data_IF_275076836089
#
_entry.id   IF_275076836089
#
_cell.length_a   1.000
_cell.length_b   1.000
_cell.length_c   1.000
_cell.angle_alpha   90.00
_cell.angle_beta   90.00
_cell.angle_gamma   90.00
#
_symmetry.space_group_name_H-M   'P 1'
#
loop_
_entity.id
_entity.type
_entity.pdbx_description
1 polymer ?
#
# COMPACT_ATOMS: atom_id res chain seq x y z
N UNK A 1 13.70 45.68 9.67
CA UNK A 1 14.15 44.56 9.86
C UNK A 1 15.24 44.94 8.41
N UNK A 2 16.50 44.48 8.47
CA UNK A 2 17.41 45.25 7.23
C UNK A 2 16.97 44.46 6.03
N UNK A 3 17.35 44.53 4.92
CA UNK A 3 17.19 44.09 3.11
C UNK A 3 17.93 42.81 3.22
N UNK A 4 19.09 43.03 3.46
CA UNK A 4 20.11 41.44 4.06
C UNK A 4 19.49 40.69 4.73
N UNK A 5 18.50 40.69 6.07
CA UNK A 5 18.15 39.84 6.43
C UNK A 5 17.08 39.40 6.17
N UNK A 6 16.35 40.08 4.96
CA UNK A 6 15.33 39.35 4.61
C UNK A 6 15.27 38.30 3.55
N UNK A 7 16.35 39.21 2.40
CA UNK A 7 17.09 37.78 1.92
C UNK A 7 17.82 36.39 2.37
N UNK A 8 18.00 36.95 3.36
CA UNK A 8 19.09 35.33 4.19
C UNK A 8 17.76 34.95 4.69
N UNK A 9 17.13 35.46 5.31
CA UNK A 9 15.53 35.07 5.65
C UNK A 9 14.87 33.79 4.61
N UNK A 10 14.62 34.88 3.17
CA UNK A 10 13.84 33.69 2.58
C UNK A 10 14.79 32.93 1.64
N UNK A 11 16.30 33.34 1.93
CA UNK A 11 16.98 31.90 1.02
C UNK A 11 16.86 30.65 2.20
N UNK A 12 17.14 30.75 3.27
CA UNK A 12 17.06 30.00 4.65
C UNK A 12 15.52 29.19 4.26
N UNK A 13 14.75 30.17 4.49
CA UNK A 13 13.48 29.28 4.62
C UNK A 13 13.26 28.55 3.47
N UNK A 14 13.27 28.98 2.13
CA UNK A 14 12.93 28.63 0.54
C UNK A 14 13.94 26.88 0.69
N UNK A 15 15.54 27.38 0.95
CA UNK A 15 16.28 26.21 1.17
C UNK A 15 15.45 25.17 1.49
N UNK A 16 15.52 25.77 3.22
CA UNK A 16 14.58 24.34 3.97
C UNK A 16 13.77 23.84 3.97
N UNK A 17 12.57 24.23 3.16
CA UNK A 17 10.90 23.97 2.25
C UNK A 17 11.62 22.97 1.19
N UNK A 18 12.70 23.55 0.13
CA UNK A 18 13.30 22.78 -0.77
C UNK A 18 13.95 21.34 -0.58
N UNK A 19 14.50 21.35 0.54
CA UNK A 19 15.51 20.44 0.71
C UNK A 19 15.25 19.39 1.79
N UNK A 20 14.04 19.76 2.36
CA UNK A 20 13.59 19.61 3.60
C UNK A 20 13.45 17.91 3.92
N UNK A 21 13.88 17.03 4.95
CA UNK A 21 13.74 15.83 5.13
C UNK A 21 12.73 15.70 6.26
N UNK A 22 11.70 16.67 6.69
CA UNK A 22 10.68 16.31 6.83
C UNK A 22 9.19 15.81 5.95
N UNK A 23 9.75 15.56 4.76
CA UNK A 23 9.15 14.37 3.63
C UNK A 23 9.24 13.30 4.40
N UNK A 24 10.14 12.48 5.07
CA UNK A 24 10.00 11.38 5.67
C UNK A 24 8.46 11.21 6.35
N UNK A 25 7.61 9.95 5.60
CA UNK A 25 6.48 10.01 6.55
C UNK A 25 7.12 9.82 8.05
N UNK A 26 6.28 10.61 9.05
CA UNK A 26 5.98 10.33 10.28
C UNK A 26 4.66 9.64 10.10
N UNK A 27 4.91 8.26 10.60
CA UNK A 27 3.60 7.68 10.57
C UNK A 27 2.67 7.74 11.54
N UNK A 28 1.62 9.31 11.18
CA UNK A 28 0.41 10.11 11.77
C UNK A 28 -0.32 8.84 11.76
N UNK A 29 -0.65 7.28 11.70
CA UNK A 29 -1.57 6.62 11.63
C UNK A 29 -0.69 5.07 11.88
N UNK A 30 -1.19 4.44 12.45
CA UNK A 30 -1.01 2.71 12.44
C UNK A 30 -1.16 2.34 11.14
N UNK A 31 0.07 1.54 10.52
CA UNK A 31 0.10 1.05 9.36
C UNK A 31 -1.55 -0.10 9.77
N UNK A 32 -2.36 -0.31 8.38
CA UNK A 32 -3.88 -0.45 8.24
C UNK A 32 -3.35 -2.10 7.74
N UNK A 33 -3.90 -3.17 8.62
CA UNK A 33 -3.79 -4.60 7.80
C UNK A 33 -4.98 -4.59 6.94
N UNK A 34 -4.87 -5.15 5.43
CA UNK A 34 -5.24 -5.73 4.51
C UNK A 34 -5.13 -7.33 4.71
N UNK A 35 -6.42 -7.54 4.33
CA UNK A 35 -6.29 -9.08 4.12
C UNK A 35 -6.36 -9.21 2.26
N UNK A 36 -5.58 -9.95 1.93
CA UNK A 36 -5.61 -10.25 0.20
C UNK A 36 -5.60 -12.07 0.32
N UNK A 37 -6.55 -11.79 -0.86
CA UNK A 37 -6.48 -13.27 -1.67
C UNK A 37 -6.54 -13.18 -2.51
N UNK A 38 -5.87 -14.60 -3.18
CA UNK A 38 -5.12 -15.09 -4.49
C UNK A 38 -5.71 -16.16 -4.89
N UNK A 39 -5.81 -16.56 -6.30
CA UNK A 39 -6.39 -17.95 -6.56
C UNK A 39 -5.30 -18.08 -8.18
N UNK A 40 -4.77 -19.30 -8.00
CA UNK A 40 -3.67 -19.27 -9.43
C UNK A 40 -3.84 -21.14 -9.84
N UNK A 41 -3.97 -21.40 -10.64
CA UNK A 41 -3.83 -23.05 -10.99
C UNK A 41 -2.26 -23.20 -10.19
N UNK A 42 -2.46 -24.78 -9.95
CA UNK A 42 -1.10 -25.63 -9.05
C UNK A 42 -0.04 -25.58 -10.02
N UNK A 43 1.08 -25.14 -9.85
CA UNK A 43 2.72 -24.50 -10.70
C UNK A 43 3.72 -25.73 -9.97
N UNK A 44 4.51 -25.75 -10.91
CA UNK A 44 5.83 -26.64 -10.43
C UNK A 44 6.10 -25.54 -8.80
N UNK A 45 6.52 -24.73 -8.50
CA UNK A 45 6.46 -23.69 -7.63
C UNK A 45 5.88 -24.06 -6.33
N UNK A 46 4.75 -24.85 -6.56
CA UNK A 46 3.47 -25.02 -5.28
C UNK A 46 4.26 -25.78 -4.47
N UNK A 47 4.20 -25.21 -3.66
CA UNK A 47 4.30 -26.32 -1.98
C UNK A 47 3.82 -28.18 -2.13
N UNK A 48 4.59 -29.15 -2.04
CA UNK A 48 4.18 -29.98 -2.34
C UNK A 48 3.48 -30.29 -1.18
N UNK A 49 1.90 -30.77 -1.22
CA UNK A 49 0.80 -31.42 -0.96
C UNK A 49 0.23 -33.02 -1.67
N UNK A 50 -0.01 -33.41 -0.36
CA UNK A 50 -0.98 -34.95 -0.81
C UNK A 50 -2.12 -35.29 -1.38
N UNK A 51 -2.98 -36.18 -2.27
CA UNK A 51 -4.39 -35.70 -2.72
C UNK A 51 -5.28 -35.56 -1.65
N UNK A 52 -4.84 -35.90 -0.38
CA UNK A 52 -5.72 -35.56 0.84
C UNK A 52 -5.93 -34.36 1.51
N UNK A 53 -4.90 -33.59 0.91
CA UNK A 53 -4.81 -32.04 1.45
C UNK A 53 -5.34 -31.31 0.19
N UNK A 54 -6.09 -31.63 -0.67
CA UNK A 54 -7.00 -30.85 -1.67
C UNK A 54 -8.69 -30.97 -1.10
N UNK A 55 -8.84 -30.10 -1.30
CA UNK A 55 -10.28 -29.55 -0.57
C UNK A 55 -11.23 -29.45 -2.21
N UNK A 56 -12.31 -29.91 -1.93
CA UNK A 56 -13.16 -29.68 -3.35
C UNK A 56 -13.94 -28.04 -2.98
N UNK A 57 -14.60 -27.38 -4.26
CA UNK A 57 -14.70 -25.97 -4.01
C UNK A 57 -15.81 -26.27 -3.57
N UNK A 58 -16.87 -27.24 -3.22
CA UNK A 58 -18.18 -26.92 -2.79
C UNK A 58 -17.94 -28.07 -1.32
N UNK A 59 -16.85 -28.37 -0.89
CA UNK A 59 -16.62 -28.53 0.33
C UNK A 59 -16.22 -27.15 1.10
N UNK A 60 -15.68 -26.22 0.67
CA UNK A 60 -15.28 -25.24 1.21
C UNK A 60 -16.56 -24.30 2.13
N UNK A 61 -16.50 -23.62 3.36
CA UNK A 61 -17.28 -23.06 3.96
C UNK A 61 -17.68 -21.83 2.97
N UNK A 62 -19.25 -21.32 3.68
CA UNK A 62 -19.88 -20.43 2.04
C UNK A 62 -18.95 -19.39 1.84
N UNK A 63 -18.04 -18.28 3.00
CA UNK A 63 -17.59 -17.25 3.14
C UNK A 63 -16.12 -17.21 1.94
N UNK A 64 -15.55 -19.23 2.59
CA UNK A 64 -14.16 -18.80 1.91
C UNK A 64 -14.59 -19.21 0.06
N UNK A 65 -15.30 -19.88 0.02
CA UNK A 65 -16.03 -20.10 -1.37
C UNK A 65 -16.40 -18.53 -1.97
N UNK A 66 -17.29 -18.32 -1.86
CA UNK A 66 -17.61 -16.88 -2.49
C UNK A 66 -16.08 -16.21 -2.32
N UNK A 67 -15.19 -16.14 -1.55
CA UNK A 67 -13.95 -15.96 -1.69
C UNK A 67 -12.82 -15.91 -2.92
N UNK A 68 -13.03 -17.41 -2.89
CA UNK A 68 -12.58 -18.60 -3.61
C UNK A 68 -12.74 -18.03 -5.18
N UNK A 69 -13.98 -17.41 -5.13
CA UNK A 69 -14.49 -17.43 -6.62
C UNK A 69 -14.49 -16.15 -7.35
N UNK A 70 -14.71 -15.26 -6.06
CA UNK A 70 -14.01 -13.69 -7.01
C UNK A 70 -13.15 -13.80 -7.07
N UNK A 71 -11.86 -14.05 -6.07
CA UNK A 71 -10.54 -14.20 -6.66
C UNK A 71 -10.10 -14.87 -8.25
N UNK A 72 -10.91 -16.00 -8.63
CA UNK A 72 -10.87 -16.92 -9.71
C UNK A 72 -11.69 -15.65 -10.58
N UNK A 73 -12.46 -15.13 -10.11
CA UNK A 73 -13.10 -14.27 -11.42
C UNK A 73 -12.44 -13.16 -11.36
N UNK A 74 -11.35 -12.36 -11.15
CA UNK A 74 -10.47 -11.71 -11.01
C UNK A 74 -10.10 -11.59 -11.98
N UNK A 75 -9.35 -10.22 -12.74
CA UNK A 75 -8.85 -10.14 -14.00
C UNK A 75 -7.14 -10.58 -13.81
N UNK A 76 -6.89 -10.22 -12.73
CA UNK A 76 -5.62 -10.46 -11.41
C UNK A 76 -5.38 -11.76 -11.12
N UNK A 77 -6.73 -12.45 -10.90
CA UNK A 77 -5.93 -13.84 -9.78
C UNK A 77 -6.59 -13.34 -8.51
N UNK A 78 -6.81 -12.62 -7.96
CA UNK A 78 -7.06 -12.07 -6.50
C UNK A 78 -7.63 -10.93 -6.44
N UNK A 79 -7.70 -10.45 -4.89
CA UNK A 79 -8.56 -8.69 -4.44
C UNK A 79 -7.67 -8.55 -3.14
N UNK A 80 -8.26 -7.47 -2.61
CA UNK A 80 -7.29 -6.82 -1.36
C UNK A 80 -8.99 -6.73 -0.35
N UNK A 81 -9.17 -7.14 0.72
CA UNK A 81 -10.59 -6.25 1.78
C UNK A 81 -9.01 -5.30 2.41
N UNK A 82 -10.08 -4.01 3.27
CA UNK A 82 -9.40 -3.34 4.16
C UNK A 82 -9.97 -3.47 5.57
N UNK A 83 -11.65 -3.80 5.49
CA UNK A 83 -12.35 -3.87 6.42
C UNK A 83 -11.91 -5.61 7.26
N UNK A 84 -11.67 -5.57 8.13
CA UNK A 84 -12.02 -6.92 8.85
C UNK A 84 -13.12 -7.90 8.68
N UNK A 85 -14.50 -6.90 8.74
CA UNK A 85 -15.89 -7.80 8.81
C UNK A 85 -16.07 -7.94 7.34
N UNK A 86 -15.20 -7.80 6.52
CA UNK A 86 -15.52 -7.99 4.96
C UNK A 86 -14.27 -9.82 4.94
N UNK A 87 -13.33 -9.83 5.79
CA UNK A 87 -12.35 -10.64 5.73
C UNK A 87 -13.53 -12.26 5.88
N UNK A 88 -13.45 -13.24 4.95
CA UNK A 88 -14.00 -14.68 5.05
C UNK A 88 -13.45 -15.09 6.55
N UNK A 89 -14.19 -15.49 7.72
CA UNK A 89 -14.04 -15.64 8.88
C UNK A 89 -13.46 -17.09 9.07
N UNK A 90 -13.68 -17.91 7.92
CA UNK A 90 -13.55 -19.40 7.67
C UNK A 90 -11.95 -19.65 7.63
N UNK A 91 -11.46 -18.31 6.79
CA UNK A 91 -9.82 -18.11 6.40
C UNK A 91 -8.88 -18.07 7.52
N UNK A 92 -7.35 -18.80 7.47
CA UNK A 92 -6.42 -18.23 8.30
C UNK A 92 -5.88 -17.27 7.36
N UNK A 93 -5.24 -15.37 7.71
CA UNK A 93 -4.31 -15.10 7.33
C UNK A 93 -3.13 -14.57 7.97
N UNK A 94 -2.12 -15.33 8.05
CA UNK A 94 -0.56 -15.57 8.30
C UNK A 94 0.31 -14.16 7.40
N UNK A 95 1.15 -13.70 7.47
CA UNK A 95 1.95 -12.91 7.22
C UNK A 95 2.75 -13.78 6.04
N UNK A 96 2.77 -15.03 6.60
CA UNK A 96 3.74 -16.43 5.84
C UNK A 96 3.21 -17.70 5.31
N UNK A 97 1.72 -17.50 4.26
CA UNK A 97 1.18 -18.82 4.21
C UNK A 97 2.01 -19.92 3.53
N UNK A 98 1.13 -21.03 4.45
CA UNK A 98 2.01 -22.78 4.14
C UNK A 98 0.67 -23.30 3.87
N UNK A 99 1.02 -24.54 3.75
CA UNK A 99 -0.14 -25.13 3.74
C UNK A 99 -1.03 -25.40 4.79
N UNK A 100 -2.37 -25.19 4.53
CA UNK A 100 -3.45 -25.38 5.75
C UNK A 100 -3.47 -24.15 6.64
N UNK A 101 -2.04 -23.05 6.24
CA UNK A 101 -2.52 -22.22 7.36
C UNK A 101 -2.30 -20.89 6.22
N UNK A 102 -3.65 -20.47 5.02
CA UNK A 102 -3.62 -19.34 4.80
C UNK A 102 -2.96 -19.83 3.20
N UNK A 103 -3.09 -21.26 3.01
CA UNK A 103 -2.65 -21.59 1.66
C UNK A 103 -3.76 -22.85 1.47
N UNK A 104 -4.47 -23.02 0.90
CA UNK A 104 -5.06 -24.09 0.93
C UNK A 104 -5.68 -24.64 -0.74
N UNK A 105 -5.28 -26.02 -1.54
CA UNK A 105 -5.49 -26.79 -2.40
C UNK A 105 -6.86 -26.82 -3.26
N UNK A 106 -7.64 -25.92 -3.69
CA UNK A 106 -8.77 -26.57 -4.04
C UNK A 106 -9.29 -26.77 -5.50
N UNK A 107 -9.92 -28.34 -5.45
CA UNK A 107 -10.55 -28.62 -6.78
C UNK A 107 -11.59 -27.49 -7.20
N UNK A 108 -11.48 -27.14 -8.15
CA UNK A 108 -12.31 -26.54 -9.42
C UNK A 108 -13.08 -27.25 -10.68
N UNK A 109 -13.73 -27.54 -10.82
CA UNK A 109 -13.57 -27.54 -13.15
C UNK A 109 -12.89 -28.44 -13.61
N UNK A 110 -12.34 -29.75 -12.57
CA UNK A 110 -11.36 -30.38 -12.92
C UNK A 110 -10.19 -30.04 -13.09
N UNK A 111 -9.60 -28.65 -12.59
CA UNK A 111 -8.14 -27.97 -12.43
C UNK A 111 -7.93 -27.87 -11.15
N UNK A 112 -6.77 -27.86 -10.30
CA UNK A 112 -6.06 -28.02 -8.89
C UNK A 112 -5.99 -25.99 -9.08
N UNK A 113 -6.15 -25.44 -8.22
CA UNK A 113 -5.99 -24.16 -7.29
C UNK A 113 -5.48 -24.15 -6.09
N UNK A 114 -4.36 -23.26 -6.05
CA UNK A 114 -3.53 -22.55 -5.09
C UNK A 114 -4.30 -21.55 -5.09
N UNK A 115 -5.17 -21.55 -3.40
CA UNK A 115 -6.04 -20.23 -2.97
C UNK A 115 -4.87 -20.06 -1.71
N UNK A 116 -4.36 -18.74 -2.11
CA UNK A 116 -3.40 -17.99 -1.14
C UNK A 116 -4.32 -16.96 -0.65
N UNK A 117 -4.91 -16.82 1.10
CA UNK A 117 -4.59 -15.80 1.98
C UNK A 117 -3.80 -15.28 2.73
N UNK A 118 -3.21 -13.96 3.15
CA UNK A 118 -2.54 -13.50 4.01
C UNK A 118 -3.03 -12.21 4.11
N UNK A 119 -2.25 -11.66 5.60
CA UNK A 119 -2.24 -10.09 5.61
C UNK A 119 -1.12 -9.31 5.38
N UNK A 120 -1.35 -8.03 4.67
CA UNK A 120 -0.31 -7.66 4.29
C UNK A 120 -0.46 -5.96 5.16
N UNK A 121 0.77 -5.36 5.76
CA UNK A 121 0.52 -4.38 6.07
C UNK A 121 0.54 -3.24 5.14
N UNK A 122 -0.58 -2.15 5.11
CA UNK A 122 -0.49 -1.09 3.79
C UNK A 122 0.13 0.22 4.98
N UNK A 123 0.50 1.01 3.84
CA UNK A 123 1.11 2.31 4.25
C UNK A 123 -0.53 3.10 4.15
N UNK A 124 -1.19 3.46 5.78
CA UNK A 124 -2.77 4.45 5.09
C UNK A 124 -2.61 5.53 4.48
N UNK A 125 -3.85 5.05 3.60
CA UNK A 125 -3.91 6.07 2.02
C UNK A 125 -4.01 7.53 2.59
N UNK A 126 -4.34 7.84 3.96
CA UNK A 126 -3.86 9.15 4.83
C UNK A 126 -2.60 9.79 4.36
N UNK A 127 -1.37 8.74 4.76
CA UNK A 127 -0.28 9.60 4.70
C UNK A 127 0.28 9.61 3.17
N UNK A 128 -0.35 8.81 2.00
CA UNK A 128 -0.18 8.99 0.73
C UNK A 128 -1.06 9.97 -0.12
N UNK A 129 -1.87 10.55 0.77
CA UNK A 129 -2.76 11.76 0.03
C UNK A 129 -1.84 13.31 0.84
N UNK A 130 -1.68 13.17 2.16
CA UNK A 130 -1.25 14.00 2.44
C UNK A 130 0.23 14.51 1.50
N UNK A 131 1.13 13.42 1.26
CA UNK A 131 2.23 13.12 0.42
C UNK A 131 2.14 14.01 -0.54
N UNK A 132 0.72 13.99 -1.44
CA UNK A 132 0.49 14.14 -2.59
C UNK A 132 0.56 15.65 -2.96
N UNK A 133 -0.61 15.99 -1.33
CA UNK A 133 -0.42 17.75 -1.50
C UNK A 133 0.01 18.49 -0.89
N UNK A 134 0.67 18.03 0.09
CA UNK A 134 1.96 18.78 0.83
C UNK A 134 2.83 18.88 0.46
N UNK A 135 3.59 17.79 -0.49
CA UNK A 135 4.71 18.07 -0.99
C UNK A 135 4.95 19.16 -1.82
N UNK A 136 3.89 19.32 -2.96
CA UNK A 136 3.69 20.37 -3.66
C UNK A 136 3.91 21.85 -3.34
N UNK A 137 2.87 21.69 -2.03
CA UNK A 137 2.93 22.90 -2.11
C UNK A 137 3.77 23.52 -1.27
N UNK A 138 4.36 22.36 -0.26
CA UNK A 138 6.11 23.33 0.59
C UNK A 138 6.80 23.38 -0.61
N UNK A 139 6.86 22.41 -1.31
CA UNK A 139 7.72 23.10 -2.44
C UNK A 139 8.08 24.55 -3.29
N UNK A 140 6.44 24.38 -3.79
CA UNK A 140 6.22 25.96 -4.28
C UNK A 140 6.20 27.21 -3.66
N UNK A 141 5.79 26.86 -2.40
CA UNK A 141 6.15 27.98 -0.85
C UNK A 141 7.46 28.46 -1.40
N UNK A 142 8.51 26.70 -1.06
CA UNK A 142 9.98 27.39 -1.38
C UNK A 142 10.38 28.31 -2.03
N UNK A 143 10.25 27.74 -3.21
CA UNK A 143 10.91 27.86 -4.80
C UNK A 143 10.43 29.18 -4.87
N UNK A 144 8.92 29.99 -4.07
CA UNK A 144 8.11 31.46 -4.55
C UNK A 144 8.99 32.63 -3.47
N UNK A 145 9.38 31.48 -2.63
CA UNK A 145 10.57 32.16 -1.27
C UNK A 145 11.76 32.49 -1.61
N UNK A 146 12.42 31.65 -2.74
CA UNK A 146 13.81 31.87 -3.16
C UNK A 146 13.67 32.57 -4.36
N UNK A 147 12.85 33.22 -5.15
CA UNK A 147 12.21 34.01 -6.14
C UNK A 147 12.21 35.14 -6.03
N UNK A 148 11.33 35.70 -4.36
CA UNK A 148 11.34 36.55 -4.01
C UNK A 148 12.33 37.20 -3.34
N UNK A 149 13.18 36.18 -2.71
CA UNK A 149 15.34 36.84 -2.36
C UNK A 149 15.54 37.03 -3.63
N UNK A 150 15.55 36.68 -4.35
CA UNK A 150 16.24 37.24 -5.62
C UNK A 150 15.46 38.56 -6.22
N UNK A 151 13.79 38.98 -6.34
CA UNK A 151 13.63 40.06 -6.71
C UNK A 151 14.01 41.24 -5.81
N UNK A 152 14.21 40.69 -4.61
CA UNK A 152 14.31 41.43 -3.56
C UNK A 152 15.88 42.27 -3.57
N UNK A 153 16.76 41.80 -3.92
CA UNK A 153 18.50 41.77 -3.83
C UNK A 153 18.59 42.41 -5.58
N UNK A 154 18.16 42.03 -6.50
CA UNK A 154 18.33 42.56 -7.92
C UNK A 154 17.88 43.98 -7.56
N UNK A 155 16.97 44.03 -6.90
CA UNK A 155 16.31 45.66 -6.71
C UNK A 155 17.24 46.87 -5.96
N UNK A 156 18.32 46.41 -5.27
CA UNK A 156 19.27 46.70 -4.21
C UNK A 156 20.40 47.03 -5.30
N UNK A 157 20.68 46.51 -6.43
CA UNK A 157 21.71 47.32 -7.36
C UNK A 157 21.67 48.29 -8.90
N UNK A 158 20.08 48.39 -8.59
CA UNK A 158 19.87 49.40 -9.88
C UNK A 158 19.37 50.72 -8.39
#
# INVERSE_FOLDING_TARGET
MSRHVSVAVLLALGGLLMANPLYLPVPIAEPTTAYAHAVQPVGPETPPYAEGDVVDRDELDADARDAFDRALESPDGGFTVEDPDERAESLSYPTGPTLGDGLIVVAHDGTRYEFWTRSVEREPREVVLQRLLVQPVGFLVGFLSVVAAVAVGVRDRN
#
